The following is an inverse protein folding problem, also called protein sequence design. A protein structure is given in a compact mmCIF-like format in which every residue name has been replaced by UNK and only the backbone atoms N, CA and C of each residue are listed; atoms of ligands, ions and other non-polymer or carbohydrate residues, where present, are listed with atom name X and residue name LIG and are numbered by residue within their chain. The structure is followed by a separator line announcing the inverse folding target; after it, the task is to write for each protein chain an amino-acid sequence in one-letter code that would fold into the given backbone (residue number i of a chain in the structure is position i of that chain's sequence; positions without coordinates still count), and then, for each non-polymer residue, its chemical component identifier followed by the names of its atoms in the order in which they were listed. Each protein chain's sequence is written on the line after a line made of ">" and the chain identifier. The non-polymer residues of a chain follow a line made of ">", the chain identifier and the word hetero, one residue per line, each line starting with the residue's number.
data_IF_602176502760
#
_entry.id   IF_602176502760
#
_cell.length_a   1.000
_cell.length_b   1.000
_cell.length_c   1.000
_cell.angle_alpha   90.00
_cell.angle_beta   90.00
_cell.angle_gamma   90.00
#
_symmetry.space_group_name_H-M   'P 1'
#
loop_
_entity.id
_entity.type
_entity.pdbx_description
1 polymer ?
#
# COMPACT_ATOMS: atom_id res chain seq x y z
N UNK A 1 30.78 -0.91 7.42
CA UNK A 1 29.46 0.03 7.70
C UNK A 1 29.28 0.78 6.72
N UNK A 2 29.65 1.86 5.77
CA UNK A 2 28.96 2.19 4.58
C UNK A 2 28.11 1.24 3.83
N UNK A 3 27.71 -0.20 3.62
CA UNK A 3 27.07 -0.78 3.10
C UNK A 3 25.83 -1.18 3.78
N UNK A 4 26.00 -1.40 5.11
CA UNK A 4 25.00 -1.38 5.97
C UNK A 4 24.35 -0.16 6.35
N UNK A 5 24.73 0.84 6.22
CA UNK A 5 23.57 2.42 6.03
C UNK A 5 23.25 2.52 5.01
N UNK A 6 24.14 1.93 3.76
CA UNK A 6 23.44 2.19 2.62
C UNK A 6 21.67 1.23 2.00
N UNK A 7 22.27 0.40 2.81
CA UNK A 7 20.95 -0.82 2.72
C UNK A 7 19.72 -0.76 3.76
N UNK A 8 20.00 0.30 4.89
CA UNK A 8 18.67 0.64 5.65
C UNK A 8 18.24 1.75 5.42
N UNK A 9 19.02 2.88 4.51
CA UNK A 9 18.51 3.97 3.72
C UNK A 9 17.75 3.68 2.44
N UNK A 10 18.14 2.64 1.90
CA UNK A 10 17.44 1.99 0.67
C UNK A 10 15.99 1.38 0.88
N UNK A 11 16.17 0.77 2.33
CA UNK A 11 14.69 0.35 2.75
C UNK A 11 14.26 1.33 3.30
N UNK A 12 14.29 2.41 4.07
CA UNK A 12 13.50 3.77 4.28
C UNK A 12 12.63 4.13 3.30
N UNK A 13 13.48 4.03 2.03
CA UNK A 13 12.97 5.05 0.90
C UNK A 13 11.77 3.84 0.17
N UNK A 14 12.08 2.60 0.39
CA UNK A 14 11.49 1.82 -0.28
C UNK A 14 9.87 1.56 0.29
N UNK A 15 10.17 1.65 1.79
CA UNK A 15 8.57 1.36 2.43
C UNK A 15 7.81 2.90 2.39
N UNK A 16 8.71 3.92 2.35
CA UNK A 16 8.06 5.55 2.04
C UNK A 16 7.44 5.17 0.62
N UNK A 17 7.67 4.80 -0.40
CA UNK A 17 7.14 4.71 -1.87
C UNK A 17 5.86 3.78 -2.25
N UNK A 18 6.58 2.22 -1.03
CA UNK A 18 5.27 1.48 -1.30
C UNK A 18 3.95 2.59 -0.09
N UNK A 19 4.03 2.97 0.44
CA UNK A 19 2.92 3.73 1.56
C UNK A 19 2.47 4.92 0.72
N UNK A 20 2.78 5.05 -0.36
CA UNK A 20 2.66 6.34 -1.02
C UNK A 20 1.63 5.67 -2.00
N UNK A 21 2.38 4.77 -2.46
CA UNK A 21 1.80 4.10 -3.93
C UNK A 21 0.59 3.05 -3.42
N UNK A 22 0.40 2.54 -2.54
CA UNK A 22 -0.60 2.08 -1.81
C UNK A 22 -2.20 3.28 -1.23
N UNK A 23 -1.13 4.18 -1.54
CA UNK A 23 -2.09 5.68 -0.80
C UNK A 23 -2.87 5.79 -2.32
N UNK A 24 -2.23 6.37 -3.14
CA UNK A 24 -3.03 6.65 -4.54
C UNK A 24 -4.11 5.48 -5.28
N UNK A 25 -3.56 4.67 -4.99
CA UNK A 25 -4.12 3.54 -5.47
C UNK A 25 -5.41 2.76 -4.24
N UNK A 26 -5.52 3.21 -3.25
CA UNK A 26 -6.57 3.12 -2.06
C UNK A 26 -7.39 4.36 -2.29
N UNK A 27 -7.16 6.09 -2.66
CA UNK A 27 -7.58 6.38 -3.25
C UNK A 27 -8.62 6.60 -4.51
N UNK A 28 -7.83 6.38 -5.79
CA UNK A 28 -8.27 5.58 -6.70
C UNK A 28 -9.53 4.82 -6.75
N UNK A 29 -9.30 3.79 -5.88
CA UNK A 29 -10.42 2.48 -5.41
C UNK A 29 -11.58 2.98 -4.95
N UNK A 30 -11.39 3.97 -4.17
CA UNK A 30 -12.46 4.76 -3.39
C UNK A 30 -13.25 5.67 -4.27
N UNK A 31 -12.62 6.53 -5.28
CA UNK A 31 -12.93 7.35 -6.20
C UNK A 31 -14.23 6.87 -7.17
N UNK A 32 -13.85 5.41 -7.30
CA UNK A 32 -14.54 4.51 -8.30
C UNK A 32 -15.97 4.08 -7.22
N UNK A 33 -15.79 3.19 -6.01
CA UNK A 33 -16.82 2.89 -5.12
C UNK A 33 -17.17 3.93 -4.97
N UNK A 34 -17.29 4.80 -4.36
CA UNK A 34 -18.22 5.97 -3.76
C UNK A 34 -18.45 7.17 -5.19
N UNK A 35 -18.50 6.64 -6.47
CA UNK A 35 -19.06 7.29 -7.42
C UNK A 35 -20.37 6.98 -7.69
N UNK A 36 -21.14 7.83 -8.99
CA UNK A 36 -22.11 7.58 -8.89
C UNK A 36 -22.59 6.56 -10.05
N UNK A 37 -22.23 6.06 -10.54
CA UNK A 37 -22.18 4.65 -11.06
C UNK A 37 -21.89 3.48 -10.39
N UNK A 38 -23.15 2.80 -9.68
CA UNK A 38 -23.59 1.89 -8.84
C UNK A 38 -23.18 0.64 -9.48
N UNK A 39 -23.35 0.26 -10.68
CA UNK A 39 -22.60 -0.54 -11.25
C UNK A 39 -21.41 -0.90 -11.34
N UNK A 40 -20.73 0.15 -11.89
CA UNK A 40 -19.35 -0.26 -11.87
C UNK A 40 -18.62 0.03 -10.25
N UNK A 41 -19.21 0.82 -9.50
CA UNK A 41 -18.66 0.93 -8.24
C UNK A 41 -18.81 -0.95 -7.82
N UNK A 42 -19.91 -1.29 -7.73
CA UNK A 42 -20.18 -2.76 -7.20
C UNK A 42 -19.26 -3.69 -8.38
N UNK A 43 -19.07 -3.82 -9.44
CA UNK A 43 -17.71 -4.69 -9.72
C UNK A 43 -16.56 -4.15 -9.44
N UNK A 44 -15.90 -3.16 -9.15
CA UNK A 44 -14.70 -2.73 -8.56
C UNK A 44 -14.87 -3.34 -7.55
N UNK A 45 -15.26 -3.26 -6.38
CA UNK A 45 -15.57 -3.33 -5.27
C UNK A 45 -15.59 -5.22 -5.08
N UNK A 46 -16.08 -5.70 -6.18
CA UNK A 46 -16.18 -7.26 -6.13
C UNK A 46 -14.80 -7.62 -6.48
N UNK A 47 -14.61 -7.51 -7.80
CA UNK A 47 -12.73 -7.72 -8.40
C UNK A 47 -11.78 -7.42 -7.54
N UNK A 48 -11.93 -6.33 -6.92
CA UNK A 48 -10.37 -5.21 -6.33
C UNK A 48 -10.10 -5.05 -5.09
N UNK A 49 -11.34 -5.03 -4.31
CA UNK A 49 -11.50 -4.80 -2.63
C UNK A 49 -10.68 -6.11 -2.15
N UNK A 50 -10.26 -7.20 -2.35
CA UNK A 50 -9.95 -7.87 -1.89
C UNK A 50 -8.38 -7.62 -2.11
N UNK A 51 -7.25 -7.39 -3.22
CA UNK A 51 -6.72 -7.01 -3.49
C UNK A 51 -6.03 -5.91 -2.48
N UNK A 52 -7.11 -4.52 -2.41
CA UNK A 52 -6.49 -3.31 -1.40
C UNK A 52 -6.45 -4.25 -0.63
N UNK A 53 -7.15 -4.93 0.35
CA UNK A 53 -6.86 -5.70 1.80
C UNK A 53 -5.21 -6.18 1.62
N UNK A 54 -4.96 -6.76 1.10
CA UNK A 54 -3.77 -7.87 0.51
C UNK A 54 -3.15 -6.44 0.50
N UNK A 55 -2.60 -5.89 -0.28
CA UNK A 55 -1.34 -4.50 -0.01
C UNK A 55 -1.20 -3.74 1.14
N UNK A 56 -2.70 -3.46 1.79
CA UNK A 56 -2.90 -2.80 3.59
C UNK A 56 -2.12 -3.53 4.46
N UNK A 57 -2.13 -4.74 4.35
CA UNK A 57 -1.79 -5.99 5.50
C UNK A 57 -0.44 -6.11 4.81
N UNK A 58 0.62 -6.45 3.43
CA UNK A 58 1.91 -6.33 2.71
C UNK A 58 2.68 -5.21 3.28
N UNK A 59 2.25 -4.00 3.25
CA UNK A 59 2.69 -2.65 3.38
C UNK A 59 2.69 -2.54 5.01
N UNK A 60 1.51 -3.05 5.93
CA UNK A 60 1.77 -2.99 7.17
C UNK A 60 2.71 -3.76 7.87
N UNK A 61 2.72 -5.24 7.38
CA UNK A 61 3.68 -6.02 7.99
C UNK A 61 5.17 -5.53 7.35
N UNK A 62 5.44 -5.02 6.33
CA UNK A 62 6.75 -4.31 6.21
C UNK A 62 6.98 -3.01 6.77
N UNK A 63 6.19 -2.52 7.06
CA UNK A 63 6.47 -1.14 8.32
C UNK A 63 6.46 -2.06 9.38
N UNK A 64 5.84 -2.73 10.43
CA UNK A 64 5.88 -3.67 11.29
C UNK A 64 7.49 -4.22 11.37
N UNK A 65 7.81 -5.07 10.46
CA UNK A 65 9.47 -5.35 10.58
C UNK A 65 10.41 -4.15 10.69
N UNK A 66 10.58 -3.41 10.02
CA UNK A 66 11.23 -2.09 9.90
C UNK A 66 11.22 -2.19 11.80
N UNK A 67 10.51 -1.81 12.44
CA UNK A 67 10.39 -1.06 13.53
C UNK A 67 10.71 -2.41 15.13
N UNK A 68 11.20 -3.69 14.39
CA UNK A 68 11.47 -4.66 15.21
C UNK A 68 13.01 -5.22 14.90
N UNK A 69 13.68 -4.54 14.01
CA UNK A 69 14.97 -5.00 13.45
C UNK A 69 15.86 -3.46 13.97
N UNK A 70 15.27 -2.81 14.56
CA UNK A 70 16.29 -1.46 15.76
C UNK A 70 16.12 -1.84 16.94
#
# INVERSE_FOLDING_TARGET
>A
MEETEKATVYAEDDRKAAREELTKVQEAYKAVVDGPDQHLAEEVKRRIGQRIRELEQGVAAMEELATHHD
#
